data_IF_923093794596
#
_entry.id   IF_923093794596
#
_cell.length_a   1.000
_cell.length_b   1.000
_cell.length_c   1.000
_cell.angle_alpha   90.00
_cell.angle_beta   90.00
_cell.angle_gamma   90.00
#
_symmetry.space_group_name_H-M   'P 1'
#
loop_
_entity.id
_entity.type
_entity.pdbx_description
1 polymer ?
#
# COMPACT_ATOMS: atom_id res chain seq x y z
N UNK A 1 -4.57 22.74 33.89
CA UNK A 1 -5.81 22.24 33.64
C UNK A 1 -5.82 22.62 32.18
N UNK A 2 -6.08 23.57 31.79
CA UNK A 2 -5.70 23.94 30.13
C UNK A 2 -5.12 23.41 29.27
N UNK A 3 -3.53 23.69 29.58
CA UNK A 3 -2.40 23.38 28.74
C UNK A 3 -2.26 21.73 28.75
N UNK A 4 -2.72 20.56 29.04
CA UNK A 4 -2.99 19.06 29.30
C UNK A 4 -4.31 18.79 28.61
N UNK A 5 -5.23 19.61 28.74
CA UNK A 5 -6.42 19.22 27.90
C UNK A 5 -6.41 20.15 26.18
N UNK A 6 -5.29 20.75 26.11
CA UNK A 6 -4.75 21.39 24.66
C UNK A 6 -3.80 20.40 24.16
N UNK A 7 -2.77 19.74 25.18
CA UNK A 7 -1.73 18.99 24.40
C UNK A 7 -2.76 17.62 24.46
N UNK A 8 -3.30 17.01 25.16
CA UNK A 8 -3.98 15.90 25.02
C UNK A 8 -5.17 15.86 23.62
N UNK A 9 -6.20 17.42 22.79
CA UNK A 9 -6.55 17.60 22.22
C UNK A 9 -5.29 17.65 20.88
N UNK A 10 -4.49 17.83 20.85
CA UNK A 10 -3.14 18.34 19.77
C UNK A 10 -3.02 16.64 19.52
N UNK A 11 -2.91 16.07 20.61
CA UNK A 11 -2.30 14.90 20.48
C UNK A 11 -3.44 13.85 19.70
N UNK A 12 -4.53 14.07 19.96
CA UNK A 12 -5.97 13.33 19.70
C UNK A 12 -6.05 13.72 18.23
N UNK A 13 -5.57 15.24 17.70
CA UNK A 13 -5.46 15.43 16.20
C UNK A 13 -4.32 15.00 15.73
N UNK A 14 -3.36 14.78 16.05
CA UNK A 14 -1.93 14.32 15.52
C UNK A 14 -2.34 12.75 15.25
N UNK A 15 -2.88 12.17 15.95
CA UNK A 15 -2.99 10.73 15.51
C UNK A 15 -3.69 10.19 14.54
N UNK A 16 -2.94 9.43 14.02
CA UNK A 16 -3.00 9.07 12.01
C UNK A 16 -4.53 8.95 11.91
N UNK A 17 -5.42 8.21 13.28
CA UNK A 17 -6.98 8.53 12.94
C UNK A 17 -7.82 9.52 12.36
N UNK A 18 -7.14 10.47 13.06
CA UNK A 18 -7.92 11.49 12.75
C UNK A 18 -7.97 12.58 11.09
N UNK A 19 -6.28 12.09 10.44
CA UNK A 19 -6.34 12.52 9.47
C UNK A 19 -6.40 11.54 8.31
N UNK A 20 -7.99 10.02 8.39
CA UNK A 20 -8.26 9.69 7.46
C UNK A 20 -9.46 9.71 6.86
N UNK A 21 -9.34 10.76 5.58
CA UNK A 21 -10.29 10.96 4.77
C UNK A 21 -11.61 10.11 4.82
N UNK A 22 -12.85 10.35 4.50
CA UNK A 22 -13.82 9.73 4.10
C UNK A 22 -13.61 8.54 3.06
N UNK A 23 -12.47 8.93 1.81
CA UNK A 23 -12.25 8.02 0.75
C UNK A 23 -11.25 6.97 1.14
N UNK A 24 -10.22 7.61 2.10
CA UNK A 24 -9.51 6.17 2.80
C UNK A 24 -10.40 4.85 3.78
N UNK A 25 -11.73 5.21 4.04
CA UNK A 25 -12.36 3.87 4.72
C UNK A 25 -12.74 3.99 3.39
N UNK A 26 -13.35 3.97 1.85
CA UNK A 26 -13.92 3.18 1.01
C UNK A 26 -13.16 2.31 0.44
N UNK A 27 -12.04 2.59 0.73
CA UNK A 27 -10.53 2.01 -0.25
C UNK A 27 -10.21 1.00 0.92
N UNK A 28 -10.36 1.10 2.35
CA UNK A 28 -10.33 -0.14 3.54
C UNK A 28 -10.80 -0.59 3.19
N UNK A 29 -12.22 -0.52 2.84
CA UNK A 29 -13.34 -1.70 2.54
C UNK A 29 -13.19 -2.25 1.34
N UNK A 30 -12.79 -1.91 0.31
CA UNK A 30 -12.32 -2.50 -0.53
C UNK A 30 -10.77 -3.47 -0.97
N UNK A 31 -10.35 -3.16 0.13
CA UNK A 31 -9.20 -3.82 0.38
C UNK A 31 -9.23 -5.00 1.30
N UNK A 32 -10.21 -4.74 2.34
CA UNK A 32 -10.67 -6.14 2.68
C UNK A 32 -11.80 -7.31 1.56
N UNK A 33 -12.42 -6.55 1.01
CA UNK A 33 -13.33 -7.33 -0.29
C UNK A 33 -12.01 -8.08 -1.08
N UNK A 34 -10.92 -7.46 -1.31
CA UNK A 34 -9.96 -8.42 -2.37
C UNK A 34 -8.92 -9.53 -1.36
N UNK A 35 -8.97 -9.04 -0.35
CA UNK A 35 -8.75 -10.44 0.54
C UNK A 35 -9.36 -10.99 0.88
N UNK A 36 -11.05 -10.80 0.66
CA UNK A 36 -11.43 -12.18 0.97
C UNK A 36 -11.38 -12.88 -0.32
N UNK A 37 -11.70 -12.02 -1.32
CA UNK A 37 -11.24 -13.23 -2.34
C UNK A 37 -9.92 -13.53 -2.79
N UNK A 38 -8.80 -13.08 -2.62
CA UNK A 38 -7.73 -13.53 -2.51
C UNK A 38 -7.81 -15.37 -1.73
N UNK A 39 -8.33 -14.69 -0.38
CA UNK A 39 -7.81 -15.94 0.28
C UNK A 39 -8.96 -16.73 0.18
N UNK A 40 -10.32 -16.61 0.35
CA UNK A 40 -11.33 -17.36 0.03
C UNK A 40 -11.80 -18.22 -1.43
N UNK A 41 -11.89 -17.45 -1.64
CA UNK A 41 -12.37 -17.72 -3.13
C UNK A 41 -10.50 -18.28 -4.27
N UNK A 42 -9.61 -17.62 -3.64
CA UNK A 42 -8.37 -18.23 -4.61
C UNK A 42 -8.31 -17.66 -5.50
N UNK A 43 -8.96 -16.36 -6.12
CA UNK A 43 -8.67 -15.52 -7.31
C UNK A 43 -7.13 -14.87 -7.36
N UNK A 44 -6.12 -15.58 -7.49
CA UNK A 44 -4.65 -15.43 -7.75
C UNK A 44 -4.29 -14.27 -6.20
N UNK A 45 -4.01 -15.43 -5.35
CA UNK A 45 -3.72 -15.50 -4.22
C UNK A 45 -2.07 -14.76 -4.48
N UNK A 46 -1.24 -15.39 -4.86
CA UNK A 46 0.29 -14.75 -5.36
C UNK A 46 0.14 -13.71 -5.47
N UNK A 47 -0.68 -13.08 -6.61
CA UNK A 47 -0.85 -11.30 -6.61
C UNK A 47 -1.33 -10.57 -5.82
N UNK A 48 -2.87 -10.87 -5.48
CA UNK A 48 -4.07 -10.48 -5.39
C UNK A 48 -3.59 -9.85 -3.74
N UNK A 49 -3.24 -11.33 -2.76
CA UNK A 49 -2.91 -10.53 -1.51
C UNK A 49 -1.64 -9.69 -1.05
N UNK A 50 -0.79 -9.70 -2.07
CA UNK A 50 0.29 -8.29 -2.03
C UNK A 50 -0.30 -6.65 -2.12
N UNK A 51 -1.28 -6.87 -3.40
CA UNK A 51 -1.76 -6.01 -3.91
C UNK A 51 -2.84 -5.04 -2.61
N UNK A 52 -3.83 -5.95 -2.29
CA UNK A 52 -4.82 -6.07 -1.35
C UNK A 52 -4.29 -5.41 -0.09
N UNK A 53 -3.04 -6.20 0.33
CA UNK A 53 -2.22 -5.40 1.74
C UNK A 53 -1.84 -3.92 1.97
N UNK A 54 -1.30 -3.86 0.42
CA UNK A 54 -1.18 -2.39 -0.21
C UNK A 54 -1.40 -1.31 0.11
N UNK A 55 -3.02 -1.56 -0.84
CA UNK A 55 -3.83 -0.81 -0.57
C UNK A 55 -4.50 -0.62 0.64
N UNK A 56 -4.34 -1.20 1.55
CA UNK A 56 -4.95 -1.14 3.03
C UNK A 56 -3.92 -0.40 3.89
N UNK A 57 -2.50 -0.25 3.61
CA UNK A 57 -1.28 0.58 4.30
C UNK A 57 -1.49 1.96 4.06
N UNK A 58 -1.48 1.96 2.48
CA UNK A 58 -1.34 3.22 1.87
C UNK A 58 -2.57 3.86 2.24
N UNK A 59 -3.78 3.31 2.52
CA UNK A 59 -5.38 4.20 3.14
C UNK A 59 -5.02 4.11 4.46
N UNK A 60 -4.14 3.56 5.31
CA UNK A 60 -4.63 3.59 7.01
C UNK A 60 -3.27 4.21 7.67
N UNK A 61 -1.67 4.18 6.37
CA UNK A 61 -0.53 5.92 6.95
C UNK A 61 -0.48 6.02 5.51
N UNK A 62 -0.73 7.04 4.56
CA UNK A 62 -0.85 7.32 3.53
C UNK A 62 0.77 8.00 3.40
N UNK A 63 1.35 8.36 4.30
CA UNK A 63 3.04 8.93 4.72
C UNK A 63 3.84 7.61 4.00
N UNK A 64 3.48 6.14 3.63
CA UNK A 64 4.58 5.00 3.21
C UNK A 64 4.77 5.63 1.79
N UNK A 65 3.85 6.36 1.37
CA UNK A 65 4.22 6.39 -0.36
C UNK A 65 4.45 7.93 -0.27
N UNK A 66 5.08 8.72 0.50
CA UNK A 66 5.19 10.27 0.21
C UNK A 66 6.65 10.11 -0.58
N UNK A 67 6.83 11.16 -0.93
CA UNK A 67 8.21 11.75 -1.86
C UNK A 67 8.98 11.67 -1.10
N UNK A 68 10.31 11.30 -1.17
CA UNK A 68 11.43 12.22 -0.38
C UNK A 68 11.60 13.76 -0.36
N UNK A 69 10.65 14.26 -1.58
CA UNK A 69 10.34 16.11 -1.35
C UNK A 69 9.71 16.56 -0.32
N UNK A 70 8.40 15.66 -0.10
CA UNK A 70 7.95 16.08 0.96
C UNK A 70 7.90 15.44 2.43
N UNK A 71 9.05 14.83 2.79
CA UNK A 71 9.84 14.02 3.80
C UNK A 71 10.55 15.06 4.68
N UNK A 72 10.22 15.40 5.81
CA UNK A 72 11.25 15.67 6.56
C UNK A 72 12.55 15.57 6.58
N UNK A 73 12.82 13.92 6.10
CA UNK A 73 14.52 13.78 6.76
C UNK A 73 14.86 13.60 5.07
N UNK A 74 14.53 13.87 3.99
CA UNK A 74 14.32 13.63 2.56
C UNK A 74 14.54 12.16 2.24
N UNK A 75 14.12 11.24 2.97
CA UNK A 75 13.80 9.89 2.46
C UNK A 75 12.42 9.79 2.47
N UNK A 76 12.09 8.92 1.27
CA UNK A 76 10.78 8.23 0.76
C UNK A 76 10.41 7.39 1.84
N UNK A 77 8.99 7.08 1.87
CA UNK A 77 8.05 6.24 2.16
C UNK A 77 8.39 4.58 1.14
N UNK A 78 8.51 3.72 2.23
CA UNK A 78 9.04 2.64 1.70
C UNK A 78 8.24 1.80 0.41
N UNK A 79 6.91 2.29 0.42
CA UNK A 79 6.15 1.78 -0.86
C UNK A 79 6.18 2.78 -2.20
N UNK A 80 6.74 4.03 -1.55
CA UNK A 80 7.14 4.92 -2.32
C UNK A 80 8.13 4.73 -3.72
N UNK A 81 9.34 3.42 -3.12
CA UNK A 81 10.55 3.50 -3.93
C UNK A 81 10.16 1.68 -4.98
N UNK A 82 8.76 1.06 -3.90
CA UNK A 82 8.41 0.14 -5.04
C UNK A 82 7.42 0.89 -5.91
N UNK A 83 6.56 1.94 -6.28
CA UNK A 83 5.73 2.37 -7.06
C UNK A 83 7.11 3.02 -8.35
N UNK A 84 8.15 3.51 -8.11
CA UNK A 84 9.19 3.97 -8.84
C UNK A 84 9.76 2.67 -9.64
N UNK A 85 9.60 1.33 -8.87
CA UNK A 85 10.67 0.76 -9.92
C UNK A 85 9.27 -0.06 -10.98
N UNK A 86 8.17 -0.04 -10.33
CA UNK A 86 6.89 -0.21 -11.26
C UNK A 86 6.62 0.77 -12.23
N UNK A 87 6.87 2.04 -12.08
CA UNK A 87 6.91 3.31 -13.04
C UNK A 87 7.69 3.14 -13.96
N UNK A 88 9.01 2.81 -13.90
CA UNK A 88 9.90 2.57 -14.69
C UNK A 88 10.16 0.96 -15.01
N UNK A 89 8.90 0.11 -14.77
CA UNK A 89 8.57 -0.92 -15.82
C UNK A 89 9.17 -2.18 -14.97
N UNK A 90 10.49 -2.03 -14.18
CA UNK A 90 11.14 -3.16 -13.54
C UNK A 90 11.10 -3.93 -12.99
N UNK A 91 9.91 -3.96 -12.51
CA UNK A 91 9.21 -5.00 -11.90
C UNK A 91 8.37 -5.93 -12.19
N UNK A 92 7.22 -5.07 -13.82
CA UNK A 92 6.63 -5.44 -14.65
C UNK A 92 7.60 -6.79 -15.38
N UNK A 93 8.82 -6.47 -15.86
CA UNK A 93 9.71 -6.95 -16.61
C UNK A 93 10.12 -7.94 -15.52
N UNK A 94 10.82 -8.25 -14.53
CA UNK A 94 10.69 -8.94 -13.88
C UNK A 94 10.06 -10.09 -14.09
N UNK A 95 8.81 -9.67 -13.22
CA UNK A 95 7.34 -10.74 -12.96
C UNK A 95 7.32 -11.61 -14.73
N UNK A 96 7.65 -10.57 -15.58
CA UNK A 96 7.61 -11.55 -17.19
C UNK A 96 8.61 -12.43 -17.60
N UNK A 97 10.02 -11.86 -16.96
CA UNK A 97 10.35 -12.87 -17.13
C UNK A 97 10.46 -14.34 -16.33
N UNK A 98 10.21 -13.61 -15.05
CA UNK A 98 9.67 -15.01 -14.31
C UNK A 98 8.97 -16.06 -15.25
N UNK A 99 8.22 -15.56 -15.87
CA UNK A 99 6.89 -16.31 -15.98
C UNK A 99 7.46 -16.90 -17.33
N UNK A 100 8.29 -16.18 -18.47
CA UNK A 100 8.81 -16.88 -19.07
C UNK A 100 9.74 -17.93 -18.74
N UNK A 101 10.41 -18.18 -17.41
CA UNK A 101 11.20 -19.14 -17.47
C UNK A 101 10.63 -20.20 -16.88
N UNK A 102 9.34 -20.06 -16.59
CA UNK A 102 8.40 -20.74 -16.27
C UNK A 102 7.86 -21.99 -17.69
N UNK A 103 7.73 -21.28 -18.52
CA UNK A 103 7.02 -21.58 -19.72
C UNK A 103 7.53 -22.71 -20.40
N UNK A 104 7.04 -23.46 -20.37
CA UNK A 104 7.08 -25.17 -20.83
C UNK A 104 6.95 -24.85 -22.59
N UNK A 105 8.39 -25.45 -23.07
CA UNK A 105 8.65 -24.91 -24.63
C UNK A 105 7.83 -26.96 -25.50
N UNK A 106 7.86 -27.40 -24.52
CA UNK A 106 7.29 -29.38 -25.16
C UNK A 106 6.16 -28.86 -26.29
N UNK A 107 5.36 -28.13 -25.80
CA UNK A 107 3.90 -28.11 -26.74
C UNK A 107 3.76 -27.52 -27.73
N UNK A 108 4.98 -26.51 -27.81
CA UNK A 108 5.08 -25.58 -29.26
C UNK A 108 5.73 -25.83 -30.38
#
# INVERSE_FOLDING_TARGET
>A
MEYIFETLGNLVRQTAFFNLTWGNFIMILVACVFLYLAIKKDYEPLLLVPIAFGMLLVNIYPDIIASPEETSNGVGGLLYYFYVLDEWSVLPSLIFMGVGAMTDFGPL
#
